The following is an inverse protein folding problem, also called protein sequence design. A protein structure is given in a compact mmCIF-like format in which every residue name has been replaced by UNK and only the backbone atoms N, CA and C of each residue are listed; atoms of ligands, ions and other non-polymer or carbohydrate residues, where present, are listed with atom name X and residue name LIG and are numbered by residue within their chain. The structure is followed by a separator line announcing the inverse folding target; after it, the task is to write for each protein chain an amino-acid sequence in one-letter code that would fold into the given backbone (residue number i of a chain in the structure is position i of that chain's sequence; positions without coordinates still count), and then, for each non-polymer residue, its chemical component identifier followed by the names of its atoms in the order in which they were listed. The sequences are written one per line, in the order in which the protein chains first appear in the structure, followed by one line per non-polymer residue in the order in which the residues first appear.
data_IF_999671717337
#
_entry.id   IF_999671717337
#
_cell.length_a   1.000
_cell.length_b   1.000
_cell.length_c   1.000
_cell.angle_alpha   90.00
_cell.angle_beta   90.00
_cell.angle_gamma   90.00
#
_symmetry.space_group_name_H-M   'P 1'
#
loop_
_entity.id
_entity.type
_entity.pdbx_description
1 polymer ?
#
# COMPACT_ATOMS: atom_id res chain seq x y z
N UNK A 1 -30.38 64.04 27.94
CA UNK A 1 -29.54 62.69 27.79
C UNK A 1 -30.66 61.88 26.94
N UNK A 2 -29.88 61.14 25.92
CA UNK A 2 -29.98 60.28 24.65
C UNK A 2 -29.19 59.08 24.24
N UNK A 3 -29.10 57.99 25.23
CA UNK A 3 -28.26 57.15 24.71
C UNK A 3 -28.38 56.15 23.19
N UNK A 4 -28.22 56.36 22.76
CA UNK A 4 -28.03 55.90 21.28
C UNK A 4 -27.21 54.70 21.71
N UNK A 5 -28.28 53.03 21.30
CA UNK A 5 -27.84 52.31 21.53
C UNK A 5 -27.38 51.14 19.80
N UNK A 6 -26.17 51.09 19.45
CA UNK A 6 -26.02 50.54 18.18
C UNK A 6 -25.88 49.21 18.81
N UNK A 7 -26.67 48.20 18.07
CA UNK A 7 -26.82 46.79 18.06
C UNK A 7 -25.50 46.46 16.73
N UNK A 8 -25.11 46.16 16.90
CA UNK A 8 -23.84 45.65 15.92
C UNK A 8 -24.18 44.29 15.64
N UNK A 9 -25.03 43.76 14.74
CA UNK A 9 -25.30 42.15 14.01
C UNK A 9 -23.90 41.90 13.51
N UNK A 10 -23.31 41.56 14.32
CA UNK A 10 -22.58 40.53 13.63
C UNK A 10 -22.70 38.98 12.39
N UNK A 11 -23.04 39.42 11.26
CA UNK A 11 -23.09 38.20 10.32
C UNK A 11 -21.95 37.61 10.40
N UNK A 12 -21.78 36.70 11.17
CA UNK A 12 -20.65 35.46 10.77
C UNK A 12 -20.92 34.66 9.80
N UNK A 13 -20.54 34.89 8.52
CA UNK A 13 -20.51 34.54 7.14
C UNK A 13 -19.57 33.10 7.24
N UNK A 14 -20.12 32.06 7.86
CA UNK A 14 -19.39 30.96 7.86
C UNK A 14 -18.73 30.72 6.28
N UNK A 15 -17.03 30.96 6.32
CA UNK A 15 -17.34 30.54 4.68
C UNK A 15 -16.33 29.09 5.22
N UNK A 16 -17.08 27.93 4.65
CA UNK A 16 -16.73 26.48 4.70
C UNK A 16 -16.21 26.53 3.18
N UNK A 17 -14.60 26.81 3.59
CA UNK A 17 -13.61 26.77 2.68
C UNK A 17 -13.71 25.50 2.32
N UNK A 18 -14.42 25.08 1.42
CA UNK A 18 -14.44 23.05 0.78
C UNK A 18 -12.71 23.18 0.50
N UNK A 19 -12.07 22.78 1.37
CA UNK A 19 -10.67 22.38 0.83
C UNK A 19 -10.93 21.18 -0.45
N UNK A 20 -10.98 21.52 -1.68
CA UNK A 20 -10.90 20.66 -2.83
C UNK A 20 -9.41 19.87 -2.18
N UNK A 21 -9.74 18.39 -2.14
CA UNK A 21 -9.53 17.12 -1.94
C UNK A 21 -8.57 17.08 -3.16
N UNK A 22 -7.15 17.05 -2.99
CA UNK A 22 -6.53 17.35 -4.03
C UNK A 22 -6.33 15.61 -4.62
N UNK A 23 -6.63 15.52 -5.89
CA UNK A 23 -5.57 14.23 -6.16
C UNK A 23 -4.33 13.40 -5.69
N UNK A 24 -4.86 12.12 -5.28
CA UNK A 24 -3.60 11.67 -4.62
C UNK A 24 -2.87 11.30 -6.02
N UNK A 25 -1.46 11.14 -5.92
CA UNK A 25 -0.81 10.17 -6.64
C UNK A 25 -0.97 8.85 -6.93
N UNK A 26 -1.47 8.70 -7.90
CA UNK A 26 -1.44 7.39 -8.48
C UNK A 26 -0.82 6.75 -7.80
N UNK A 27 -0.85 5.33 -7.17
CA UNK A 27 0.12 3.83 -7.24
C UNK A 27 -0.09 3.32 -7.93
N UNK A 28 1.01 2.57 -8.31
CA UNK A 28 1.09 2.06 -10.13
C UNK A 28 1.21 0.20 -9.44
N UNK A 29 0.02 -0.28 -10.35
CA UNK A 29 0.49 -1.61 -9.78
C UNK A 29 0.76 -2.33 -10.82
N UNK A 30 1.52 -3.55 -10.06
CA UNK A 30 2.31 -4.39 -10.75
C UNK A 30 1.43 -5.89 -10.60
N UNK A 31 1.00 -6.78 -11.83
CA UNK A 31 0.55 -7.76 -10.74
C UNK A 31 1.15 -8.79 -11.94
N UNK A 32 1.55 -10.00 -11.47
CA UNK A 32 2.78 -10.60 -11.95
C UNK A 32 2.75 -12.00 -11.38
N UNK A 33 2.77 -13.02 -12.89
CA UNK A 33 2.57 -14.30 -12.67
C UNK A 33 3.93 -15.27 -11.70
N UNK A 34 3.64 -16.06 -11.33
CA UNK A 34 5.41 -16.81 -10.98
C UNK A 34 4.91 -18.21 -10.28
N UNK A 35 5.84 -18.89 -9.99
CA UNK A 35 6.21 -20.08 -9.46
C UNK A 35 7.15 -20.29 -8.79
N UNK A 36 7.19 -21.44 -7.46
CA UNK A 36 8.35 -21.93 -6.92
C UNK A 36 9.49 -22.84 -7.52
N UNK A 37 8.40 -23.40 -8.68
CA UNK A 37 9.22 -24.36 -9.21
C UNK A 37 9.82 -23.58 -10.83
N UNK A 38 9.48 -22.23 -11.22
CA UNK A 38 9.96 -21.55 -12.43
C UNK A 38 11.38 -21.21 -12.18
N UNK A 39 12.39 -21.33 -13.18
CA UNK A 39 13.35 -20.87 -13.22
C UNK A 39 14.24 -19.35 -13.20
N UNK A 40 13.41 -19.02 -13.98
CA UNK A 40 13.02 -17.22 -14.53
C UNK A 40 12.96 -16.42 -13.31
N UNK A 41 11.73 -16.71 -12.38
CA UNK A 41 10.78 -15.90 -11.44
C UNK A 41 11.42 -15.56 -10.44
N UNK A 42 12.56 -15.80 -10.30
CA UNK A 42 14.03 -15.10 -9.35
C UNK A 42 14.20 -14.16 -9.99
N UNK A 43 14.19 -14.14 -11.20
CA UNK A 43 14.60 -12.56 -11.78
C UNK A 43 13.27 -11.38 -12.08
N UNK A 44 12.10 -12.07 -12.16
CA UNK A 44 10.91 -11.60 -11.90
C UNK A 44 10.95 -10.47 -10.36
N UNK A 45 11.21 -11.51 -9.45
CA UNK A 45 11.05 -11.30 -7.88
C UNK A 45 12.15 -9.86 -7.79
N UNK A 46 13.58 -10.29 -8.45
CA UNK A 46 14.51 -9.09 -8.87
C UNK A 46 13.71 -7.82 -9.17
N UNK A 47 13.62 -7.87 -10.54
CA UNK A 47 12.67 -7.02 -11.38
C UNK A 47 11.58 -6.02 -10.17
N UNK A 48 10.52 -6.81 -9.75
CA UNK A 48 9.97 -5.99 -9.23
C UNK A 48 10.58 -5.53 -7.65
N UNK A 49 11.49 -5.81 -7.12
CA UNK A 49 12.29 -5.03 -6.26
C UNK A 49 13.28 -3.86 -6.45
N UNK A 50 13.25 -3.91 -7.41
CA UNK A 50 14.25 -2.68 -8.70
C UNK A 50 12.90 -1.69 -8.69
N UNK A 51 12.07 -2.19 -8.81
CA UNK A 51 11.11 -1.14 -9.26
C UNK A 51 10.29 -0.88 -8.09
N UNK A 52 10.31 -1.40 -6.70
CA UNK A 52 9.98 -1.08 -5.39
C UNK A 52 10.77 0.26 -4.55
N UNK A 53 12.36 0.29 -5.30
CA UNK A 53 13.42 1.04 -4.69
C UNK A 53 13.26 1.90 -5.42
N UNK A 54 12.79 2.17 -6.65
CA UNK A 54 12.84 3.52 -7.52
C UNK A 54 11.04 4.09 -7.44
N UNK A 55 9.98 3.09 -7.20
CA UNK A 55 8.57 3.65 -6.91
C UNK A 55 8.17 3.25 -5.70
N UNK A 56 8.38 3.32 -4.42
CA UNK A 56 8.27 2.37 -3.45
C UNK A 56 6.59 2.20 -2.72
N UNK A 57 6.02 3.08 -3.84
CA UNK A 57 3.97 2.96 -3.50
C UNK A 57 3.97 2.47 -4.44
N UNK A 58 4.74 1.62 -5.56
CA UNK A 58 4.08 0.77 -6.00
C UNK A 58 3.34 -0.59 -5.33
N UNK A 59 2.48 -1.18 -5.56
CA UNK A 59 1.47 -2.45 -5.25
C UNK A 59 2.25 -3.50 -6.29
N UNK A 60 3.20 -4.31 -5.42
CA UNK A 60 3.45 -5.29 -6.22
C UNK A 60 2.35 -6.29 -5.51
N UNK A 61 1.77 -7.68 -6.71
CA UNK A 61 1.19 -8.95 -6.63
C UNK A 61 1.66 -10.04 -7.10
N UNK A 62 1.79 -10.93 -6.89
CA UNK A 62 2.94 -11.87 -7.13
C UNK A 62 1.50 -13.28 -7.04
N UNK A 63 1.57 -13.48 -8.37
CA UNK A 63 0.21 -14.39 -8.32
C UNK A 63 0.47 -15.95 -8.57
N UNK A 64 0.95 -16.81 -7.56
CA UNK A 64 1.16 -18.33 -8.11
C UNK A 64 0.18 -19.19 -8.67
N UNK A 65 0.27 -20.12 -9.79
CA UNK A 65 -1.12 -20.31 -10.42
C UNK A 65 -0.82 -21.58 -10.67
N UNK A 66 0.01 -22.18 -10.94
CA UNK A 66 0.21 -23.56 -11.63
C UNK A 66 -0.07 -24.29 -10.10
N UNK A 67 -0.79 -25.48 -10.13
CA UNK A 67 -1.27 -27.13 -9.59
C UNK A 67 -0.43 -27.25 -8.55
N UNK A 68 1.11 -27.47 -8.93
CA UNK A 68 1.86 -27.60 -8.10
C UNK A 68 2.92 -26.58 -7.21
N UNK A 69 2.30 -25.52 -7.17
CA UNK A 69 3.21 -24.44 -6.32
C UNK A 69 2.21 -24.67 -5.12
N UNK A 70 3.19 -24.39 -4.35
CA UNK A 70 2.33 -24.33 -2.63
C UNK A 70 1.50 -23.18 -2.49
N UNK A 71 1.35 -22.33 -2.83
CA UNK A 71 0.59 -21.48 -2.78
C UNK A 71 -1.08 -21.33 -3.25
N UNK A 72 -1.93 -22.54 -3.01
CA UNK A 72 -3.11 -22.73 -3.63
C UNK A 72 -4.58 -22.07 -3.25
N UNK A 73 -4.60 -21.47 -2.47
CA UNK A 73 -5.50 -20.65 -1.40
C UNK A 73 -6.50 -19.89 -1.91
N UNK A 74 -6.17 -19.81 -3.33
CA UNK A 74 -6.91 -18.80 -4.32
C UNK A 74 -7.13 -19.20 -5.77
N UNK A 75 -8.06 -19.47 -7.02
CA UNK A 75 -7.85 -19.92 -8.33
C UNK A 75 -6.92 -18.87 -9.08
N UNK A 76 -5.37 -19.20 -8.10
CA UNK A 76 -4.41 -18.03 -9.21
C UNK A 76 -4.28 -19.13 -10.88
N UNK A 77 -4.86 -20.09 -11.18
CA UNK A 77 -4.70 -20.55 -12.66
C UNK A 77 -5.94 -19.40 -13.56
N UNK A 78 -7.10 -19.26 -13.03
CA UNK A 78 -8.17 -18.53 -13.93
C UNK A 78 -7.73 -16.71 -13.59
N UNK A 79 -7.05 -16.53 -12.27
CA UNK A 79 -6.90 -15.61 -12.43
C UNK A 79 -5.33 -14.61 -13.72
N UNK A 80 -4.57 -16.09 -13.59
CA UNK A 80 -3.40 -15.76 -14.93
C UNK A 80 -4.02 -15.43 -15.98
N UNK A 81 -5.34 -16.51 -16.43
CA UNK A 81 -6.20 -16.69 -17.51
C UNK A 81 -6.76 -15.15 -17.78
N UNK A 82 -7.70 -14.51 -16.56
CA UNK A 82 -7.98 -12.95 -16.42
C UNK A 82 -6.78 -12.11 -16.83
N UNK A 83 -5.74 -11.93 -16.12
CA UNK A 83 -4.95 -11.49 -16.53
C UNK A 83 -3.85 -11.46 -17.75
N UNK A 84 -3.97 -12.40 -18.56
CA UNK A 84 -3.89 -12.78 -20.07
C UNK A 84 -2.32 -13.68 -19.84
N UNK A 85 -1.89 -13.68 -18.61
CA UNK A 85 -0.54 -14.49 -18.35
C UNK A 85 -0.42 -15.64 -19.07
N UNK A 86 0.84 -16.28 -20.22
CA UNK A 86 0.89 -17.22 -20.88
C UNK A 86 1.84 -17.85 -20.46
N UNK A 87 3.14 -17.51 -19.94
CA UNK A 87 4.64 -17.20 -19.06
C UNK A 87 4.72 -17.41 -17.84
N UNK A 88 5.79 -17.99 -17.06
CA UNK A 88 6.34 -16.99 -16.03
C UNK A 88 8.01 -16.77 -16.15
N UNK A 89 8.62 -15.39 -15.89
CA UNK A 89 7.55 -14.46 -15.10
C UNK A 89 7.04 -13.86 -15.75
N UNK A 90 5.73 -13.13 -16.04
CA UNK A 90 5.19 -12.40 -16.92
C UNK A 90 4.28 -11.30 -16.17
N UNK A 91 4.23 -9.79 -16.31
CA UNK A 91 3.71 -9.23 -15.38
C UNK A 91 2.80 -8.39 -16.35
N UNK A 92 1.48 -7.78 -15.51
CA UNK A 92 0.73 -6.49 -16.31
C UNK A 92 1.06 -5.17 -14.99
N UNK A 93 1.48 -4.05 -15.83
CA UNK A 93 1.23 -2.45 -15.26
C UNK A 93 -0.37 -2.22 -15.70
N UNK A 94 -0.84 -1.76 -14.13
CA UNK A 94 -2.02 -0.99 -14.09
C UNK A 94 -3.50 -1.55 -15.11
N UNK A 95 -3.39 -2.51 -15.43
CA UNK A 95 -4.08 -3.50 -16.19
C UNK A 95 -4.14 -2.75 -17.51
N UNK A 96 -3.70 -2.01 -18.34
CA UNK A 96 -3.34 -1.22 -19.28
C UNK A 96 -2.87 -2.23 -20.43
N UNK A 97 -3.37 -1.71 -21.87
CA UNK A 97 -2.48 -3.25 -22.64
C UNK A 97 -1.24 -2.94 -23.05
N UNK A 98 -0.03 -4.21 -23.21
CA UNK A 98 1.39 -3.74 -22.93
C UNK A 98 1.27 -4.61 -24.39
N UNK A 99 1.79 -4.20 -25.77
CA UNK A 99 1.99 -4.97 -26.81
C UNK A 99 3.54 -5.33 -27.02
N UNK A 100 3.96 -5.48 -25.83
CA UNK A 100 5.48 -5.40 -25.63
C UNK A 100 6.41 -6.49 -26.14
N UNK A 101 5.33 -7.95 -26.62
CA UNK A 101 6.29 -9.10 -26.60
C UNK A 101 6.37 -9.10 -28.49
N UNK A 102 7.50 -8.38 -28.93
CA UNK A 102 7.52 -8.41 -30.19
C UNK A 102 6.42 -8.08 -31.26
N UNK A 103 5.14 -7.26 -30.90
CA UNK A 103 4.54 -6.88 -31.48
C UNK A 103 3.44 -8.34 -31.74
N UNK A 104 3.42 -9.29 -30.50
CA UNK A 104 2.56 -9.82 -29.76
C UNK A 104 1.37 -9.26 -29.24
N UNK A 105 0.05 -9.40 -29.59
CA UNK A 105 -1.22 -8.73 -29.21
C UNK A 105 -1.15 -9.44 -27.47
N UNK A 106 -0.29 -9.77 -26.92
CA UNK A 106 -0.52 -9.90 -25.04
C UNK A 106 -0.68 -8.79 -24.52
N UNK A 107 -1.17 -8.80 -23.65
CA UNK A 107 -1.95 -7.80 -22.91
C UNK A 107 -0.27 -7.59 -21.35
N UNK A 108 0.79 -8.70 -21.86
CA UNK A 108 0.95 -8.55 -20.67
C UNK A 108 3.40 -8.81 -21.05
N UNK A 109 3.68 -8.20 -20.43
CA UNK A 109 5.08 -8.07 -20.73
C UNK A 109 6.34 -8.91 -20.07
N UNK A 110 7.47 -9.57 -20.51
CA UNK A 110 8.62 -10.32 -19.73
C UNK A 110 9.20 -9.28 -18.48
N UNK A 111 9.78 -9.88 -18.01
CA UNK A 111 10.44 -9.00 -16.62
C UNK A 111 11.18 -8.18 -16.97
N UNK A 112 11.92 -7.83 -18.51
CA UNK A 112 13.20 -7.56 -18.52
C UNK A 112 12.96 -6.41 -18.96
N UNK A 113 11.45 -6.37 -19.17
CA UNK A 113 10.78 -4.82 -19.84
C UNK A 113 9.93 -4.10 -18.45
N UNK A 114 9.93 -4.67 -17.68
CA UNK A 114 9.17 -4.39 -16.47
C UNK A 114 9.52 -3.08 -15.70
N UNK A 115 10.82 -2.48 -16.11
CA UNK A 115 11.37 -1.16 -15.73
C UNK A 115 11.28 0.06 -16.60
N UNK A 116 11.30 -0.49 -17.72
CA UNK A 116 10.67 0.46 -18.61
C UNK A 116 9.42 0.66 -18.62
N UNK A 117 8.92 0.21 -18.62
CA UNK A 117 7.23 0.06 -18.51
C UNK A 117 7.03 0.73 -17.40
N UNK A 118 7.39 0.24 -15.99
CA UNK A 118 7.27 1.37 -14.87
C UNK A 118 7.26 2.89 -15.05
N UNK A 119 8.25 3.09 -15.60
CA UNK A 119 9.17 4.69 -16.09
C UNK A 119 8.05 5.22 -16.52
N UNK A 120 7.28 4.55 -17.80
CA UNK A 120 6.89 5.41 -18.91
C UNK A 120 5.22 5.00 -18.06
N UNK A 121 5.05 4.22 -17.17
CA UNK A 121 3.63 4.77 -16.72
C UNK A 121 3.43 5.55 -15.41
N UNK A 122 4.16 5.76 -15.08
CA UNK A 122 4.74 6.64 -13.86
C UNK A 122 5.08 8.27 -14.54
N UNK A 123 5.36 8.30 -15.64
CA UNK A 123 5.79 9.22 -16.44
C UNK A 123 4.22 9.88 -16.97
N UNK A 124 3.36 8.86 -17.45
CA UNK A 124 2.27 9.70 -18.69
C UNK A 124 1.16 9.75 -17.50
N UNK A 125 0.95 9.11 -16.70
CA UNK A 125 -0.44 9.09 -15.35
C UNK A 125 -0.08 9.34 -13.95
N UNK A 126 0.77 10.54 -13.36
CA UNK A 126 1.08 10.31 -12.16
C UNK A 126 -0.41 10.85 -10.74
N UNK A 127 -1.30 11.41 -11.92
CA UNK A 127 -2.49 11.55 -10.47
C UNK A 127 -3.67 10.33 -11.27
N UNK A 128 -4.26 10.09 -9.93
CA UNK A 128 -5.56 9.43 -10.54
C UNK A 128 -7.12 10.35 -10.15
N UNK A 129 -8.07 10.58 -11.10
CA UNK A 129 -9.35 10.89 -10.37
C UNK A 129 -10.03 10.69 -9.54
N UNK A 130 -9.41 9.11 -8.66
CA UNK A 130 -10.25 8.12 -7.75
C UNK A 130 -9.31 8.77 -6.43
N UNK A 131 -9.19 9.00 -5.19
CA UNK A 131 -8.90 8.74 -4.07
C UNK A 131 -9.36 7.33 -3.78
N UNK A 132 -8.44 6.63 -2.70
CA UNK A 132 -9.10 5.34 -2.35
C UNK A 132 -8.40 5.59 -0.96
N UNK A 133 -9.52 5.59 0.51
CA UNK A 133 -8.66 5.18 1.09
C UNK A 133 -9.16 4.79 2.14
N UNK A 134 -8.06 4.22 3.19
CA UNK A 134 -8.86 3.30 4.08
C UNK A 134 -8.80 4.06 5.30
N UNK A 135 -9.93 4.31 5.65
CA UNK A 135 -10.29 5.04 6.84
C UNK A 135 -10.51 4.43 8.62
N UNK A 136 -10.56 3.06 8.45
CA UNK A 136 -10.77 2.18 9.61
C UNK A 136 -10.45 0.70 9.30
N UNK A 137 -9.59 0.23 10.76
CA UNK A 137 -9.36 -0.97 10.26
C UNK A 137 -8.90 -1.67 11.44
N UNK A 138 -9.38 -3.26 12.13
CA UNK A 138 -9.31 -4.06 12.84
C UNK A 138 -8.70 -4.99 12.69
N UNK A 139 -7.83 -5.98 13.28
CA UNK A 139 -7.44 -6.79 13.27
C UNK A 139 -7.80 -7.68 14.76
N UNK A 140 -8.31 -9.19 14.88
CA UNK A 140 -8.91 -9.66 16.34
C UNK A 140 -7.30 -10.53 16.35
N UNK A 141 -6.85 -10.39 17.06
CA UNK A 141 -6.08 -11.68 17.43
C UNK A 141 -6.09 -12.64 17.51
N UNK A 142 -7.49 -13.06 18.50
CA UNK A 142 -7.74 -14.15 19.10
C UNK A 142 -8.53 -14.84 17.79
N UNK A 143 -9.94 -14.15 16.70
CA UNK A 143 -10.34 -14.69 15.76
C UNK A 143 -9.61 -14.62 14.37
N UNK A 144 -8.18 -14.19 14.64
CA UNK A 144 -7.66 -13.22 12.89
C UNK A 144 -8.44 -13.21 12.11
N UNK A 145 -9.96 -12.45 12.44
CA UNK A 145 -10.04 -11.47 11.14
C UNK A 145 -9.74 -9.97 11.26
N UNK A 146 -9.40 -9.99 9.99
CA UNK A 146 -9.11 -8.36 9.71
C UNK A 146 -10.70 -7.56 9.23
N UNK A 147 -10.89 -6.74 9.39
CA UNK A 147 -12.10 -5.57 8.49
C UNK A 147 -11.29 -4.64 8.03
N UNK A 148 -11.91 -3.95 7.29
CA UNK A 148 -11.20 -2.51 6.89
C UNK A 148 -12.33 -1.52 6.33
N UNK A 149 -12.89 -0.64 6.60
CA UNK A 149 -13.66 0.59 5.81
C UNK A 149 -12.89 0.93 4.73
N UNK A 150 -13.17 1.17 3.56
CA UNK A 150 -12.33 1.99 2.32
C UNK A 150 -13.67 2.47 1.84
N UNK A 151 -13.17 4.31 1.93
CA UNK A 151 -13.68 5.09 1.20
C UNK A 151 -12.94 5.60 -0.27
N UNK A 152 -13.77 5.50 -1.58
CA UNK A 152 -13.08 5.82 -2.68
C UNK A 152 -13.73 6.75 -2.80
N UNK A 153 -13.17 7.96 -3.47
CA UNK A 153 -13.86 9.29 -3.56
C UNK A 153 -13.39 9.99 -4.93
N UNK A 154 -14.41 10.25 -5.33
CA UNK A 154 -14.33 11.09 -7.12
C UNK A 154 -13.50 12.13 -7.10
N UNK A 155 -12.62 12.73 -7.87
CA UNK A 155 -11.97 13.72 -7.91
C UNK A 155 -12.79 14.80 -8.98
N UNK A 156 -13.54 14.31 -10.26
CA UNK A 156 -13.78 14.72 -11.17
C UNK A 156 -15.35 13.66 -11.14
N UNK A 157 -16.26 14.54 -12.27
CA UNK A 157 -17.53 13.38 -12.35
C UNK A 157 -17.22 12.45 -13.57
N UNK A 158 -17.60 10.82 -13.04
CA UNK A 158 -16.95 9.89 -13.69
C UNK A 158 -17.95 9.61 -13.97
N UNK A 159 -18.50 9.15 -15.53
CA UNK A 159 -19.56 8.06 -16.54
C UNK A 159 -19.13 6.96 -16.89
N UNK A 160 -18.43 6.60 -16.11
CA UNK A 160 -18.07 4.92 -16.87
C UNK A 160 -18.17 3.90 -15.10
N UNK A 161 -18.47 2.54 -15.39
CA UNK A 161 -18.54 2.05 -14.77
C UNK A 161 -17.10 1.32 -13.83
N UNK A 162 -17.03 1.94 -12.49
CA UNK A 162 -15.52 1.11 -12.07
C UNK A 162 -15.80 -0.29 -10.99
N UNK A 163 -14.55 -0.83 -10.76
CA UNK A 163 -14.72 -2.24 -9.64
C UNK A 163 -13.91 -1.65 -9.06
N UNK A 164 -13.82 -2.37 -8.19
CA UNK A 164 -12.75 -2.45 -6.21
C UNK A 164 -12.61 -3.93 -6.42
N UNK A 165 -11.16 -4.53 -6.18
CA UNK A 165 -10.75 -5.49 -6.26
C UNK A 165 -10.06 -5.55 -5.09
N UNK A 166 -9.42 -6.31 -4.05
CA UNK A 166 -8.85 -6.53 -3.34
C UNK A 166 -8.33 -8.30 -2.83
N UNK A 167 -6.87 -7.92 -2.58
CA UNK A 167 -6.17 -9.10 -2.52
C UNK A 167 -5.15 -8.98 -1.41
N UNK A 168 -5.19 -10.15 -0.19
CA UNK A 168 -4.50 -9.80 0.83
C UNK A 168 -3.03 -10.64 0.41
N UNK A 169 -1.97 -9.75 0.46
CA UNK A 169 -0.32 -10.52 0.00
C UNK A 169 0.01 -10.70 1.42
N UNK A 170 0.74 -11.66 1.52
CA UNK A 170 2.08 -12.05 2.57
C UNK A 170 3.44 -11.73 2.18
N UNK A 171 4.06 -11.56 2.69
CA UNK A 171 5.68 -10.77 2.87
C UNK A 171 6.87 -12.05 3.74
N UNK A 172 7.83 -11.96 3.29
CA UNK A 172 8.64 -12.99 4.04
C UNK A 172 8.50 -14.20 4.21
N UNK A 173 8.15 -14.62 3.23
CA UNK A 173 7.40 -16.24 3.46
C UNK A 173 9.08 -17.14 3.02
N UNK A 174 9.47 -18.11 3.78
CA UNK A 174 10.27 -18.72 3.12
C UNK A 174 10.08 -20.17 3.30
N UNK A 175 10.43 -20.26 1.48
CA UNK A 175 10.19 -21.50 0.76
C UNK A 175 10.94 -22.28 -0.40
N UNK A 176 11.61 -23.28 -0.85
CA UNK A 176 12.50 -23.64 -2.11
C UNK A 176 12.17 -23.15 -3.24
N UNK A 177 12.86 -22.32 -3.86
CA UNK A 177 13.63 -22.03 -5.12
C UNK A 177 13.71 -22.43 -6.11
N UNK A 178 13.24 -22.25 -7.16
CA UNK A 178 14.51 -23.48 -8.71
C UNK A 178 14.74 -21.80 -9.00
N UNK A 179 16.24 -22.00 -9.50
CA UNK A 179 16.70 -21.24 -10.26
C UNK A 179 17.60 -21.38 -11.65
N UNK A 180 17.87 -20.30 -12.54
CA UNK A 180 18.34 -20.82 -13.58
C UNK A 180 20.00 -19.90 -13.08
N UNK A 181 20.99 -20.21 -14.11
CA UNK A 181 21.66 -19.31 -14.74
C UNK A 181 21.67 -17.97 -14.27
N UNK A 182 21.00 -17.59 -15.10
CA UNK A 182 21.09 -16.14 -15.51
C UNK A 182 20.16 -15.35 -14.39
N UNK A 183 19.75 -15.80 -13.47
CA UNK A 183 18.45 -15.63 -12.19
C UNK A 183 19.80 -15.48 -10.89
N UNK A 184 20.52 -15.99 -10.69
CA UNK A 184 21.41 -16.47 -9.62
C UNK A 184 22.45 -17.58 -9.64
N UNK A 185 23.06 -18.44 -9.33
CA UNK A 185 23.24 -20.10 -9.13
C UNK A 185 22.27 -20.88 -9.06
N UNK A 186 22.47 -21.61 -10.54
CA UNK A 186 21.59 -22.85 -10.89
C UNK A 186 21.02 -23.93 -10.15
N UNK A 187 19.74 -24.26 -9.58
CA UNK A 187 19.34 -25.30 -9.04
C UNK A 187 18.46 -24.61 -7.29
N UNK A 188 17.96 -25.82 -6.69
CA UNK A 188 16.82 -25.09 -5.60
C UNK A 188 17.64 -24.36 -4.91
N UNK A 189 17.50 -23.35 -4.02
CA UNK A 189 17.69 -22.61 -2.99
C UNK A 189 16.44 -22.79 -1.64
N UNK A 190 17.10 -23.24 -0.81
CA UNK A 190 15.52 -24.10 0.51
C UNK A 190 15.75 -22.83 1.21
N UNK A 191 15.69 -21.66 0.86
CA UNK A 191 16.55 -20.11 2.47
C UNK A 191 15.73 -19.20 1.37
N UNK A 192 15.09 -19.22 0.28
CA UNK A 192 14.29 -17.88 -0.59
C UNK A 192 13.32 -17.64 -0.01
N UNK A 193 13.46 -16.27 0.03
CA UNK A 193 12.51 -15.45 0.50
C UNK A 193 11.52 -14.60 -0.29
N UNK A 194 9.85 -15.25 -0.16
CA UNK A 194 9.36 -14.79 -1.29
C UNK A 194 8.62 -13.53 -0.44
N UNK A 195 8.12 -12.79 -1.42
CA UNK A 195 7.22 -11.51 -1.33
C UNK A 195 6.31 -11.28 -1.81
N UNK A 196 5.44 -10.39 -1.60
CA UNK A 196 4.41 -10.04 -2.68
C UNK A 196 3.06 -11.18 -2.93
N UNK A 197 3.49 -12.22 -1.91
CA UNK A 197 2.50 -13.44 -2.39
C UNK A 197 0.91 -13.38 -2.00
N UNK A 198 0.16 -13.19 -3.17
CA UNK A 198 -1.10 -13.54 -3.05
C UNK A 198 -1.91 -14.38 -2.27
N UNK A 199 -2.88 -14.17 -1.25
CA UNK A 199 -2.84 -15.24 -0.43
C UNK A 199 -4.36 -15.43 -0.53
N UNK A 200 -5.02 -14.62 -0.98
CA UNK A 200 -6.59 -14.40 -0.74
C UNK A 200 -6.98 -13.26 -1.67
N UNK A 201 -8.02 -13.57 -2.67
CA UNK A 201 -8.70 -12.93 -3.99
C UNK A 201 -9.82 -13.05 -3.42
N UNK A 202 -10.73 -12.89 -2.54
CA UNK A 202 -12.22 -13.01 -2.53
C UNK A 202 -12.81 -12.98 -4.14
N UNK A 203 -12.74 -12.14 -5.00
CA UNK A 203 -13.12 -11.77 -6.49
C UNK A 203 -11.89 -11.32 -7.16
N UNK A 204 -11.67 -12.33 -8.19
CA UNK A 204 -9.94 -11.86 -9.32
C UNK A 204 -11.18 -10.59 -10.22
N UNK A 205 -12.18 -10.63 -10.50
CA UNK A 205 -12.80 -9.61 -11.06
C UNK A 205 -13.36 -8.42 -10.72
N UNK A 206 -12.96 -8.40 -8.84
CA UNK A 206 -13.51 -7.49 -8.33
C UNK A 206 -15.06 -7.60 -8.24
N UNK A 207 -15.45 -6.35 -7.45
CA UNK A 207 -17.13 -5.99 -7.34
C UNK A 207 -17.38 -4.80 -8.05
N UNK A 208 -18.88 -4.31 -8.33
CA UNK A 208 -18.83 -2.99 -8.66
C UNK A 208 -18.75 -2.19 -7.88
N UNK A 209 -18.10 -0.99 -7.91
CA UNK A 209 -17.41 0.23 -7.21
C UNK A 209 -18.85 1.46 -7.49
N UNK A 210 -19.35 1.66 -8.08
CA UNK A 210 -20.35 2.63 -8.32
C UNK A 210 -21.22 1.87 -9.37
N UNK A 211 -22.70 2.99 -9.17
CA UNK A 211 -23.13 2.41 -10.46
C UNK A 211 -24.20 3.37 -11.31
N UNK A 212 -23.81 3.50 -12.57
CA UNK A 212 -24.82 4.69 -13.31
C UNK A 212 -23.51 5.82 -12.75
N UNK A 213 -23.74 7.03 -13.04
CA UNK A 213 -22.75 8.25 -13.05
C UNK A 213 -22.25 8.74 -11.41
N UNK A 214 -21.04 8.58 -11.32
CA UNK A 214 -20.40 8.51 -10.02
C UNK A 214 -19.30 10.18 -10.20
N UNK A 215 -20.46 11.13 -9.38
CA UNK A 215 -20.16 12.63 -9.01
C UNK A 215 -19.14 13.31 -8.54
N UNK A 216 -18.60 14.13 -8.89
CA UNK A 216 -17.24 15.15 -8.33
C UNK A 216 -17.61 14.68 -6.64
N UNK A 217 -16.69 14.64 -5.91
CA UNK A 217 -17.01 14.38 -4.43
C UNK A 217 -17.42 13.85 -3.77
N UNK A 218 -18.51 12.82 -4.58
CA UNK A 218 -18.84 11.86 -4.24
C UNK A 218 -18.07 10.48 -3.40
N UNK A 219 -18.31 10.41 -2.37
CA UNK A 219 -18.09 9.12 -1.90
C UNK A 219 -18.36 7.85 -1.84
N UNK A 220 -17.80 6.80 -2.05
CA UNK A 220 -18.39 5.56 -1.77
C UNK A 220 -17.43 4.67 -0.88
N UNK A 221 -18.37 4.13 -0.08
CA UNK A 221 -17.58 3.02 1.19
C UNK A 221 -17.77 1.67 0.83
N UNK A 222 -16.59 0.81 0.99
CA UNK A 222 -16.99 -0.64 0.84
C UNK A 222 -16.44 -0.86 2.36
N UNK A 223 -16.69 -2.08 2.71
CA UNK A 223 -16.63 -2.50 3.95
C UNK A 223 -15.73 -4.32 3.88
N UNK A 224 -14.72 -5.01 3.93
CA UNK A 224 -14.17 -5.76 3.78
C UNK A 224 -13.66 -6.66 5.49
N UNK A 225 -13.92 -7.94 5.14
CA UNK A 225 -13.42 -8.80 6.05
C UNK A 225 -12.84 -9.81 5.88
N UNK A 226 -11.78 -10.12 6.06
CA UNK A 226 -10.83 -11.71 5.98
C UNK A 226 -10.23 -12.21 7.08
N UNK A 227 -10.71 -13.36 6.90
CA UNK A 227 -9.86 -14.55 8.04
C UNK A 227 -8.50 -14.51 7.17
N UNK A 228 -7.74 -13.93 8.10
CA UNK A 228 -5.82 -14.71 7.89
C UNK A 228 -5.78 -15.72 8.29
N UNK A 229 -5.18 -16.90 7.74
CA UNK A 229 -5.17 -18.27 7.71
C UNK A 229 -4.28 -18.97 9.33
N UNK A 230 -4.41 -19.63 9.87
CA UNK A 230 -3.16 -19.47 11.45
C UNK A 230 -2.07 -20.13 10.85
N UNK A 231 -1.96 -20.14 9.64
CA UNK A 231 -0.46 -20.78 8.97
C UNK A 231 0.46 -19.40 8.61
N UNK A 232 -0.31 -18.53 8.14
CA UNK A 232 0.16 -16.93 7.76
C UNK A 232 1.07 -16.32 8.81
N UNK A 233 1.68 -15.42 8.78
CA UNK A 233 2.36 -14.08 9.91
C UNK A 233 1.51 -12.83 9.22
N UNK A 234 0.09 -12.45 10.05
CA UNK A 234 -0.56 -11.63 10.29
C UNK A 234 0.60 -9.94 9.82
N UNK A 235 1.64 -9.52 10.69
CA UNK A 235 2.91 -8.83 10.65
C UNK A 235 3.31 -8.61 8.85
N UNK A 236 3.25 -9.82 8.48
CA UNK A 236 3.79 -9.61 7.08
C UNK A 236 2.52 -9.68 5.99
N UNK A 237 1.09 -9.62 6.18
CA UNK A 237 -0.06 -9.61 5.61
C UNK A 237 -0.40 -7.74 5.47
N UNK A 238 -0.48 -7.57 3.64
CA UNK A 238 -1.08 -6.49 3.74
C UNK A 238 -2.40 -6.85 2.91
N UNK A 239 -3.42 -5.88 2.80
CA UNK A 239 -4.28 -5.73 1.56
C UNK A 239 -4.49 -5.02 0.80
N UNK A 240 -4.02 -5.25 -0.12
CA UNK A 240 -3.98 -4.51 -1.33
C UNK A 240 -5.54 -4.16 -1.98
N UNK A 241 -6.18 -2.73 -2.09
CA UNK A 241 -7.16 -2.16 -2.95
C UNK A 241 -6.65 -1.75 -4.39
N UNK A 242 -7.12 -2.32 -5.27
CA UNK A 242 -7.28 -1.60 -6.52
C UNK A 242 -8.60 -1.18 -7.46
N UNK A 243 -8.50 -0.11 -7.55
CA UNK A 243 -9.88 0.66 -8.16
C UNK A 243 -9.36 0.89 -9.80
N UNK A 244 -10.45 0.28 -10.58
CA UNK A 244 -9.84 0.15 -12.11
C UNK A 244 -11.65 0.38 -12.44
N UNK A 245 -11.35 1.03 -14.17
CA UNK A 245 -12.24 1.19 -15.07
C UNK A 245 -12.96 -0.03 -15.75
N UNK A 246 -14.19 -0.40 -15.33
CA UNK A 246 -14.66 -2.04 -15.98
C UNK A 246 -14.71 -1.87 -17.56
N UNK A 247 -14.19 -3.65 -17.85
CA UNK A 247 -13.93 -3.46 -19.34
C UNK A 247 -14.18 -5.30 -19.30
N UNK A 248 -14.42 -5.62 -20.71
CA UNK A 248 -14.94 -6.63 -21.13
C UNK A 248 -13.96 -8.36 -20.48
N UNK A 249 -12.53 -7.84 -20.60
CA UNK A 249 -11.54 -8.66 -20.20
C UNK A 249 -10.82 -7.77 -19.32
N UNK A 250 -10.27 -8.54 -18.21
CA UNK A 250 -9.41 -7.63 -17.10
C UNK A 250 -8.41 -7.12 -16.80
N UNK A 251 -7.50 -7.82 -18.11
CA UNK A 251 -6.21 -7.22 -18.12
C UNK A 251 -6.57 -5.83 -19.02
N UNK A 252 -7.42 -5.15 -19.58
CA UNK A 252 -7.90 -3.97 -19.98
C UNK A 252 -8.73 -3.33 -19.57
N UNK A 253 -9.06 -3.48 -17.74
CA UNK A 253 -9.63 -2.54 -17.25
C UNK A 253 -8.72 -1.71 -16.53
N UNK A 254 -8.54 -1.06 -17.26
CA UNK A 254 -7.05 0.04 -16.65
C UNK A 254 -7.34 0.91 -15.23
N UNK A 255 -6.53 0.44 -14.36
CA UNK A 255 -6.46 0.57 -12.96
C UNK A 255 -6.78 2.19 -12.99
N UNK A 256 -7.30 2.43 -11.49
CA UNK A 256 -7.63 4.34 -11.89
C UNK A 256 -6.66 4.69 -10.30
N UNK A 257 -6.77 3.52 -9.40
CA UNK A 257 -5.85 4.10 -8.47
C UNK A 257 -5.76 2.63 -7.82
N UNK A 258 -4.64 2.18 -6.71
CA UNK A 258 -4.52 1.17 -5.75
C UNK A 258 -4.10 2.09 -4.09
N UNK A 259 -4.36 1.39 -3.31
CA UNK A 259 -3.80 1.62 -1.78
C UNK A 259 -3.22 0.43 -1.22
N UNK A 260 -2.35 0.10 -0.51
CA UNK A 260 -2.46 -1.15 0.38
C UNK A 260 -2.25 -0.73 1.62
N UNK A 261 -2.28 -2.01 2.64
CA UNK A 261 -3.19 -1.19 3.80
C UNK A 261 -2.07 -2.65 4.52
N UNK A 262 -1.52 -2.29 6.12
CA UNK A 262 -0.88 -3.39 6.67
C UNK A 262 -1.94 -4.10 7.25
N UNK A 263 -2.27 -5.41 7.35
CA UNK A 263 -3.03 -6.22 8.29
C UNK A 263 -3.33 -5.93 10.21
N UNK A 264 -1.97 -5.93 10.50
CA UNK A 264 -1.37 -5.50 12.03
C UNK A 264 -0.55 -4.60 12.06
N UNK A 265 -0.94 -3.82 13.12
CA UNK A 265 0.15 -2.10 12.63
C UNK A 265 -0.69 -1.14 12.56
N UNK A 266 -0.88 0.34 13.51
CA UNK A 266 -1.78 1.00 13.89
C UNK A 266 -2.73 1.68 12.19
N UNK A 267 -4.08 1.53 12.61
CA UNK A 267 -4.82 2.71 11.70
C UNK A 267 -4.04 3.31 11.43
N UNK A 268 -3.61 3.68 10.05
CA UNK A 268 -3.88 4.78 9.66
C UNK A 268 -4.71 6.03 9.55
N UNK A 269 -4.90 7.40 9.50
CA UNK A 269 -5.96 8.12 9.87
C UNK A 269 -6.64 8.45 11.08
N UNK A 270 -6.58 9.28 11.61
CA UNK A 270 -7.31 10.35 12.27
C UNK A 270 -7.11 11.43 11.18
N UNK A 271 -7.79 11.66 10.00
CA UNK A 271 -7.75 12.74 9.28
C UNK A 271 -8.74 13.47 9.44
N UNK A 272 -8.20 14.08 11.27
CA UNK A 272 -8.72 15.65 10.87
C UNK A 272 -8.38 16.18 9.79
N UNK A 273 -9.46 17.04 8.76
CA UNK A 273 -9.76 17.48 7.22
C UNK A 273 -8.10 18.80 7.33
N UNK A 274 -7.07 18.49 8.14
CA UNK A 274 -6.10 19.96 8.35
C UNK A 274 -4.88 19.28 8.20
N UNK A 275 -4.58 19.67 6.54
CA UNK A 275 -3.34 19.35 6.09
C UNK A 275 -2.25 19.96 6.92
N UNK A 276 -1.08 19.11 8.09
CA UNK A 276 -0.70 19.95 8.92
C UNK A 276 0.17 20.71 7.90
N UNK A 277 0.90 22.05 8.45
CA UNK A 277 1.20 23.42 7.74
C UNK A 277 2.87 23.09 7.95
N UNK A 278 3.48 21.92 8.87
CA UNK A 278 4.73 21.76 8.99
C UNK A 278 5.25 20.43 9.49
N UNK A 279 6.40 20.04 9.09
CA UNK A 279 7.11 18.71 9.89
C UNK A 279 7.15 19.29 11.01
N UNK A 280 6.75 17.53 11.62
CA UNK A 280 7.13 17.87 13.16
C UNK A 280 7.25 16.38 13.73
N UNK A 281 8.07 16.02 14.48
CA UNK A 281 8.03 14.25 15.23
C UNK A 281 7.83 15.21 16.96
N UNK A 282 6.61 14.53 17.34
CA UNK A 282 6.32 14.71 19.29
C UNK A 282 7.02 13.78 19.97
N UNK A 283 7.13 14.46 21.16
CA UNK A 283 7.77 13.52 22.16
C UNK A 283 6.66 12.23 22.46
N UNK A 284 7.12 11.02 22.22
CA UNK A 284 6.32 10.08 22.51
C UNK A 284 5.62 9.71 23.59
N UNK A 285 4.64 9.38 24.01
CA UNK A 285 3.80 8.93 24.82
C UNK A 285 3.13 7.77 25.18
N UNK A 286 3.52 7.72 26.62
CA UNK A 286 3.97 8.05 27.63
C UNK A 286 5.46 8.13 27.38
N UNK A 287 6.63 8.76 28.13
CA UNK A 287 8.06 8.66 28.03
C UNK A 287 8.35 9.20 30.00
N UNK A 288 8.67 8.69 30.35
CA UNK A 288 8.94 7.05 30.34
C UNK A 288 8.10 6.22 30.18
N UNK A 289 8.50 5.08 29.28
CA UNK A 289 7.38 4.29 29.15
C UNK A 289 7.52 2.54 29.25
N UNK A 290 6.72 2.01 29.49
CA UNK A 290 6.65 0.24 30.16
C UNK A 290 5.65 -0.80 29.42
N UNK A 291 5.80 -1.42 28.53
CA UNK A 291 7.20 -1.62 27.29
C UNK A 291 6.23 -0.95 26.37
N UNK A 292 5.22 -0.21 25.95
CA UNK A 292 4.11 0.39 24.96
C UNK A 292 4.59 1.91 25.06
N UNK A 293 4.75 2.61 23.90
CA UNK A 293 4.55 4.03 23.68
C UNK A 293 4.30 4.66 22.41
N UNK A 294 3.72 5.39 21.79
CA UNK A 294 3.07 5.95 21.15
C UNK A 294 3.94 7.03 21.05
N UNK A 295 4.68 7.00 19.38
CA UNK A 295 5.35 8.50 18.52
C UNK A 295 4.49 9.27 17.77
N UNK A 296 3.72 10.19 17.70
CA UNK A 296 3.49 11.16 16.73
C UNK A 296 3.96 11.71 15.79
N UNK A 297 3.63 11.98 14.91
CA UNK A 297 4.33 12.98 13.54
C UNK A 297 3.36 13.52 12.46
N UNK A 298 3.90 14.80 12.04
CA UNK A 298 3.30 14.84 10.45
C UNK A 298 4.32 15.42 9.81
N UNK A 299 3.90 15.19 8.43
CA UNK A 299 4.34 15.55 6.80
C UNK A 299 3.46 16.56 6.28
N UNK A 300 3.81 17.66 6.05
CA UNK A 300 3.23 18.67 5.21
C UNK A 300 2.63 18.66 3.56
N UNK A 301 3.53 17.48 3.19
CA UNK A 301 3.99 17.75 1.90
C UNK A 301 4.23 15.53 1.60
N UNK A 302 3.69 14.71 0.96
CA UNK A 302 4.52 13.80 -0.12
C UNK A 302 5.19 13.25 -0.02
N UNK A 303 5.89 12.96 0.38
CA UNK A 303 7.45 12.19 0.54
C UNK A 303 8.02 10.78 0.36
N UNK A 304 9.36 10.88 0.37
CA UNK A 304 9.73 9.80 0.80
C UNK A 304 10.34 10.00 2.48
N UNK A 305 9.83 9.29 3.61
CA UNK A 305 9.84 9.07 4.79
C UNK A 305 10.35 8.04 5.42
N UNK A 306 11.19 8.16 6.69
CA UNK A 306 11.66 7.62 7.62
C UNK A 306 12.04 7.10 8.68
N UNK A 307 11.15 6.35 9.58
CA UNK A 307 11.31 6.82 11.52
C UNK A 307 12.12 5.79 11.60
N UNK A 308 13.07 5.60 12.10
CA UNK A 308 14.27 4.20 12.73
C UNK A 308 14.33 4.92 14.34
N UNK A 309 14.87 4.08 14.48
CA UNK A 309 14.77 3.68 16.11
C UNK A 309 16.64 3.41 16.20
N UNK A 310 16.99 3.76 17.34
CA UNK A 310 18.44 3.89 17.43
C UNK A 310 18.67 3.46 19.21
N UNK A 311 19.79 2.46 19.36
CA UNK A 311 20.20 2.55 21.13
C UNK A 311 20.86 3.95 21.43
N UNK A 312 21.49 3.38 22.68
CA UNK A 312 22.42 4.93 23.12
C UNK A 312 23.71 5.18 22.33
N UNK A 313 24.12 3.42 21.69
CA UNK A 313 25.16 3.70 20.91
C UNK A 313 25.33 3.97 20.10
N UNK A 314 23.94 4.56 18.95
CA UNK A 314 23.86 4.75 17.95
C UNK A 314 23.12 3.60 16.98
N UNK A 315 23.16 2.16 17.26
CA UNK A 315 22.75 1.09 16.57
C UNK A 315 21.32 1.10 16.46
N UNK A 316 20.85 0.96 15.09
CA UNK A 316 19.42 0.57 14.46
C UNK A 316 19.26 -0.44 15.28
N UNK A 317 17.77 0.01 15.60
CA UNK A 317 17.44 -1.20 16.17
C UNK A 317 16.21 -1.60 16.00
N UNK A 318 15.39 -0.94 14.81
CA UNK A 318 14.24 -1.01 14.19
C UNK A 318 14.08 0.02 13.33
N UNK A 319 13.36 -0.21 12.15
CA UNK A 319 12.63 0.73 11.06
C UNK A 319 11.13 0.32 11.41
N UNK A 320 10.64 1.42 11.85
CA UNK A 320 9.20 1.35 12.04
C UNK A 320 8.33 1.79 10.84
N UNK A 321 9.28 3.04 10.14
CA UNK A 321 8.36 3.12 8.55
C UNK A 321 9.71 3.44 8.00
N UNK A 322 9.85 3.13 6.44
CA UNK A 322 10.82 3.81 5.48
C UNK A 322 9.98 3.27 3.98
N UNK A 323 9.86 4.69 3.47
CA UNK A 323 9.06 4.61 2.34
C UNK A 323 7.94 6.12 1.97
N UNK A 324 7.46 6.37 0.95
CA UNK A 324 6.69 7.18 0.70
C UNK A 324 5.33 7.46 1.26
N UNK A 325 5.17 8.34 2.10
CA UNK A 325 3.80 8.93 2.42
C UNK A 325 3.36 10.02 1.87
N UNK A 326 1.94 10.23 1.98
CA UNK A 326 0.97 11.24 1.54
C UNK A 326 0.86 12.19 2.64
N UNK A 327 1.05 13.62 2.63
CA UNK A 327 0.21 14.65 3.44
C UNK A 327 -0.12 14.10 4.64
N UNK A 328 0.06 14.24 6.04
CA UNK A 328 -1.06 13.71 7.30
C UNK A 328 -0.05 13.74 8.36
N UNK A 329 -1.16 13.24 9.34
CA UNK A 329 -0.52 13.39 10.69
C UNK A 329 -0.28 11.62 11.00
N UNK A 330 0.55 11.24 11.89
CA UNK A 330 0.53 9.60 11.71
C UNK A 330 0.61 9.58 13.08
N UNK A 331 0.43 8.32 14.08
CA UNK A 331 1.21 7.83 15.27
C UNK A 331 1.69 6.18 15.10
N UNK A 332 2.75 6.35 15.67
CA UNK A 332 3.15 5.19 15.59
C UNK A 332 3.28 3.97 16.44
N UNK A 333 2.64 3.26 17.25
CA UNK A 333 3.02 2.39 18.28
C UNK A 333 4.22 1.58 18.66
N UNK A 334 5.17 1.97 19.10
CA UNK A 334 6.52 1.38 19.56
C UNK A 334 6.59 0.55 21.09
N UNK A 335 6.47 -1.23 20.45
CA UNK A 335 6.77 -2.16 21.68
C UNK A 335 8.29 -1.92 22.11
N UNK A 336 8.86 -2.18 22.96
CA UNK A 336 10.09 -1.87 23.89
C UNK A 336 9.79 -3.30 24.29
N UNK A 337 9.09 -4.38 24.51
CA UNK A 337 8.72 -6.02 25.22
C UNK A 337 10.26 -6.45 24.77
N UNK A 338 10.97 -6.83 23.42
CA UNK A 338 12.23 -7.14 23.63
C UNK A 338 13.10 -6.26 23.68
N UNK A 339 13.30 -5.53 24.08
CA UNK A 339 14.58 -4.57 24.48
C UNK A 339 14.66 -4.68 25.91
N UNK A 340 16.07 -3.83 25.94
CA UNK A 340 16.39 -3.78 27.51
C UNK A 340 16.03 -2.54 28.17
N UNK A 341 15.98 -2.04 29.34
CA UNK A 341 15.29 -0.93 29.95
C UNK A 341 16.58 0.06 29.88
N UNK A 342 16.36 0.98 29.41
CA UNK A 342 17.39 2.16 29.05
C UNK A 342 17.02 3.26 28.18
N UNK A 343 17.88 4.10 27.55
CA UNK A 343 17.70 5.31 26.98
C UNK A 343 17.71 4.89 25.18
N UNK A 344 16.74 5.26 24.41
CA UNK A 344 16.65 5.28 23.20
C UNK A 344 16.41 6.33 22.46
N UNK A 345 16.63 6.30 21.10
CA UNK A 345 16.46 7.53 19.84
C UNK A 345 15.51 7.43 19.04
N UNK A 346 14.71 7.76 18.07
CA UNK A 346 14.33 7.63 17.35
C UNK A 346 13.97 8.92 16.21
N UNK A 347 14.62 9.09 15.22
CA UNK A 347 15.19 9.79 14.23
C UNK A 347 13.64 9.37 13.19
N UNK A 348 13.07 10.79 12.66
CA UNK A 348 12.04 11.25 11.67
C UNK A 348 12.77 12.15 10.44
N UNK A 349 13.01 11.20 9.06
CA UNK A 349 13.78 12.15 7.99
C UNK A 349 12.54 12.06 6.79
N UNK A 350 12.25 13.06 6.72
CA UNK A 350 11.13 13.24 5.27
C UNK A 350 11.63 14.58 4.31
N UNK A 351 12.13 14.34 3.31
CA UNK A 351 12.87 15.11 2.52
C UNK A 351 14.29 15.75 3.54
N UNK A 352 14.19 17.31 3.50
CA UNK A 352 15.54 18.01 3.92
C UNK A 352 14.99 18.36 5.77
N UNK A 353 13.73 17.53 6.08
CA UNK A 353 13.49 17.33 7.38
C UNK A 353 14.19 16.56 8.23
N UNK A 354 14.80 16.61 9.23
CA UNK A 354 15.26 15.47 10.54
C UNK A 354 15.32 15.82 11.31
N UNK A 355 14.46 15.20 12.21
CA UNK A 355 14.25 15.51 13.62
C UNK A 355 14.57 14.26 14.54
N UNK A 356 15.05 14.24 15.59
CA UNK A 356 15.63 12.92 16.67
C UNK A 356 15.46 14.09 18.07
N UNK A 357 14.57 12.78 18.54
CA UNK A 357 13.98 12.38 20.15
C UNK A 357 14.31 11.24 20.65
N UNK A 358 14.52 11.34 22.09
CA UNK A 358 15.06 10.23 23.19
C UNK A 358 13.66 9.98 24.01
N UNK A 359 13.89 8.31 24.12
CA UNK A 359 12.63 7.96 24.81
C UNK A 359 13.72 6.55 25.68
N UNK A 360 12.52 6.41 27.07
CA UNK A 360 13.46 5.86 28.11
C UNK A 360 12.19 4.87 28.55
N UNK A 361 12.66 3.44 28.13
CA UNK A 361 12.12 2.43 28.44
C UNK A 361 12.65 2.12 29.65
N UNK A 362 11.22 1.53 31.11
CA UNK A 362 11.70 1.16 32.12
C UNK A 362 10.91 -0.05 32.47
N UNK A 363 11.13 -0.92 31.90
CA UNK A 363 10.59 -2.64 32.91
C UNK A 363 10.51 -2.71 34.08
#
# INVERSE_FOLDING_TARGET
MLKKIFTILFVLALVISVTKLNAEPRRMVLEFCTGTWCGWCPCGHQAAEQILTQYPNTIVIAYHGASSDPWQNFQGNEIRTLLGFLAYPTGVFDRTNHPGNNGAPYPYVTYTMWNTYAQNRYNAAPNSNINVLVTATNYNTGTRQYTATINAIAQTTLNAQYKICYVLTEDNVVYPQNFYASCGTAGYHNDYVHKDIARIVPAPTGENLNTGVWNQNQTITKNVAITVDAAWVPENCRLNIIVYKDSSELFHGAVEQGTKQAVTGMVGIINNNEIPAVYSLSQNYPNPFNPVTNIQFSIPKAGFVSLKIYNSRGQLVETYTEGYMSAGTYNADFDGTKLASGVYFYTLTAGDFRETKKMVLVK
#
